data_IF_474646252855
#
_entry.id   IF_474646252855
#
_cell.length_a   1.000
_cell.length_b   1.000
_cell.length_c   1.000
_cell.angle_alpha   90.00
_cell.angle_beta   90.00
_cell.angle_gamma   90.00
#
_symmetry.space_group_name_H-M   'P 1'
#
loop_
_entity.id
_entity.type
_entity.pdbx_description
1 polymer ?
#
# COMPACT_ATOMS: atom_id res chain seq x y z
N UNK A 1 -0.61 -12.53 10.98
CA UNK A 1 -0.53 -11.32 11.38
C UNK A 1 -2.18 -10.65 11.06
N UNK A 2 -2.69 -9.37 11.83
CA UNK A 2 -3.64 -8.52 11.61
C UNK A 2 -3.88 -7.84 10.07
N UNK A 3 -5.00 -7.38 9.41
CA UNK A 3 -5.15 -6.85 8.28
C UNK A 3 -4.67 -5.08 8.43
N UNK A 4 -4.92 -4.61 9.76
CA UNK A 4 -4.65 -3.33 10.00
C UNK A 4 -3.22 -3.23 10.16
N UNK A 5 -2.26 -4.01 10.80
CA UNK A 5 -1.19 -4.19 10.92
C UNK A 5 -0.33 -4.65 9.62
N UNK A 6 -0.75 -5.45 8.63
CA UNK A 6 -0.11 -5.64 7.20
C UNK A 6 -0.52 -4.31 6.55
N UNK A 7 -1.49 -3.90 6.51
CA UNK A 7 -1.80 -2.56 6.16
C UNK A 7 -0.47 -1.04 6.82
N UNK A 8 -0.44 -1.09 7.63
CA UNK A 8 0.39 -0.78 8.48
C UNK A 8 2.10 -0.31 7.80
N UNK A 9 2.36 -1.80 7.69
CA UNK A 9 3.77 -2.08 6.74
C UNK A 9 3.78 -1.44 5.44
N UNK A 10 2.29 -1.94 4.65
CA UNK A 10 2.24 -1.61 3.30
C UNK A 10 2.35 0.20 3.07
N UNK A 11 1.80 0.61 4.17
CA UNK A 11 2.15 2.06 3.84
C UNK A 11 3.05 2.94 4.35
N UNK A 12 3.82 2.19 5.52
CA UNK A 12 5.41 2.80 5.82
C UNK A 12 6.29 2.18 4.46
N UNK A 13 5.97 1.46 3.77
CA UNK A 13 6.99 0.97 3.07
C UNK A 13 6.70 2.14 1.84
N UNK A 14 5.47 2.39 1.42
CA UNK A 14 5.03 3.35 0.07
C UNK A 14 5.85 4.63 0.67
N UNK A 15 5.57 4.78 1.99
CA UNK A 15 5.80 6.35 2.40
C UNK A 15 7.23 6.19 2.44
N UNK A 16 8.33 5.75 3.02
CA UNK A 16 9.80 5.29 2.70
C UNK A 16 9.99 5.26 1.52
N UNK A 17 10.15 4.08 0.55
CA UNK A 17 10.82 3.93 -0.46
C UNK A 17 10.24 4.97 -1.18
N UNK A 18 8.93 5.50 -1.46
CA UNK A 18 8.29 6.79 -2.17
C UNK A 18 9.08 7.78 -2.20
N UNK A 19 9.54 7.92 -0.93
CA UNK A 19 10.35 9.68 -0.64
C UNK A 19 11.92 9.31 -1.09
N UNK A 20 12.72 8.38 -0.79
CA UNK A 20 13.89 7.59 -1.38
C UNK A 20 13.78 8.01 -2.62
N UNK A 21 12.68 7.78 -3.42
CA UNK A 21 12.24 7.29 -4.57
C UNK A 21 12.58 8.72 -5.25
N UNK A 22 11.88 9.83 -4.56
CA UNK A 22 11.79 11.37 -4.59
C UNK A 22 13.56 11.73 -5.20
N UNK A 23 13.99 11.32 -4.28
CA UNK A 23 15.06 12.11 -3.69
C UNK A 23 16.52 11.30 -5.05
N UNK A 24 16.02 10.07 -5.62
CA UNK A 24 16.94 9.58 -6.48
C UNK A 24 16.48 10.03 -7.89
N UNK A 25 15.31 10.10 -8.32
CA UNK A 25 14.97 11.02 -9.35
C UNK A 25 14.19 11.92 -9.48
N UNK A 26 14.32 12.84 -8.73
CA UNK A 26 14.31 14.43 -8.30
C UNK A 26 12.66 14.54 -9.23
N UNK A 27 11.62 13.53 -9.08
CA UNK A 27 10.52 13.55 -10.65
C UNK A 27 9.05 13.39 -8.97
N UNK A 28 8.43 14.67 -9.60
CA UNK A 28 7.03 14.79 -8.77
C UNK A 28 6.08 13.65 -8.44
N UNK A 29 6.08 12.51 -9.81
CA UNK A 29 5.09 11.47 -10.21
C UNK A 29 5.95 10.30 -8.97
N UNK A 30 7.06 10.42 -7.96
CA UNK A 30 7.41 9.50 -6.77
C UNK A 30 6.69 10.07 -5.57
N UNK A 31 6.14 11.19 -6.06
CA UNK A 31 5.08 11.73 -4.30
C UNK A 31 3.99 10.70 -4.25
N UNK A 32 3.37 10.25 -5.50
CA UNK A 32 2.15 9.43 -5.05
C UNK A 32 1.73 8.24 -4.75
N UNK A 33 2.93 7.36 -4.36
CA UNK A 33 3.12 6.75 -3.15
C UNK A 33 2.93 6.51 -2.04
N UNK A 34 3.80 7.84 -2.17
CA UNK A 34 3.79 8.61 -0.55
C UNK A 34 2.63 9.28 0.26
N UNK A 35 1.83 9.88 -1.11
CA UNK A 35 0.53 10.30 -0.42
C UNK A 35 -0.71 9.10 -0.44
N UNK A 36 -0.53 8.33 -1.15
CA UNK A 36 -1.73 6.81 -0.86
C UNK A 36 -1.35 6.20 0.45
N UNK A 37 0.46 6.52 0.70
CA UNK A 37 0.83 5.40 1.93
C UNK A 37 0.84 6.55 3.33
N UNK A 38 0.45 7.64 2.79
CA UNK A 38 -0.28 8.73 4.20
C UNK A 38 -1.55 7.98 4.01
N UNK A 39 -2.28 8.37 3.41
CA UNK A 39 -4.02 7.73 3.38
C UNK A 39 -3.98 6.96 3.84
N UNK A 40 -3.20 5.62 3.36
CA UNK A 40 -3.19 4.01 4.04
C UNK A 40 -3.18 4.11 5.49
N UNK A 41 -1.82 4.77 6.01
CA UNK A 41 -1.56 4.99 7.57
C UNK A 41 -2.29 5.43 8.07
N UNK A 42 -3.42 6.44 8.16
CA UNK A 42 -4.39 6.82 8.64
C UNK A 42 -5.70 5.64 8.77
N UNK A 43 -5.93 5.22 7.38
CA UNK A 43 -7.12 4.35 7.49
C UNK A 43 -6.51 3.17 8.25
N UNK A 44 -5.43 3.19 8.73
CA UNK A 44 -4.39 1.90 9.54
C UNK A 44 -4.27 1.91 10.82
N UNK A 45 -3.95 3.49 11.12
CA UNK A 45 -4.51 3.89 12.89
C UNK A 45 -5.93 4.19 13.24
N UNK A 46 -6.46 4.60 12.22
CA UNK A 46 -8.19 4.38 12.74
C UNK A 46 -8.58 3.18 13.20
N UNK A 47 -8.25 2.78 11.93
CA UNK A 47 -9.03 1.28 12.86
C UNK A 47 -8.12 0.49 13.77
N UNK A 48 -7.07 0.90 14.47
CA UNK A 48 -6.95 0.14 15.27
C UNK A 48 -7.53 1.31 16.75
N UNK A 49 -7.38 2.44 17.02
CA UNK A 49 -7.77 3.25 17.50
C UNK A 49 -9.72 3.17 17.36
N UNK A 50 -10.71 3.03 16.41
CA UNK A 50 -11.69 3.07 16.66
C UNK A 50 -12.28 1.68 15.73
N UNK A 51 -12.48 0.99 17.08
CA UNK A 51 -13.38 -0.29 16.60
C UNK A 51 -14.74 -0.82 15.97
N UNK A 52 -15.10 0.42 16.10
CA UNK A 52 -16.66 0.18 15.89
C UNK A 52 -16.68 0.83 14.11
N UNK A 53 -15.57 1.63 13.57
CA UNK A 53 -15.71 1.68 12.32
C UNK A 53 -14.41 1.07 11.77
N UNK A 54 -14.12 -0.26 11.79
CA UNK A 54 -13.38 -1.19 11.19
C UNK A 54 -14.06 -1.73 9.35
N UNK A 55 -15.36 -1.59 9.68
CA UNK A 55 -16.20 -2.59 8.34
C UNK A 55 -15.88 -1.22 7.19
N UNK A 56 -15.98 -0.24 7.63
CA UNK A 56 -15.53 1.01 6.94
C UNK A 56 -14.23 1.61 6.58
N UNK A 57 -13.51 1.19 7.12
CA UNK A 57 -12.03 1.93 6.94
C UNK A 57 -11.27 0.79 6.19
N UNK A 58 -11.53 -0.39 6.69
CA UNK A 58 -11.06 -1.71 6.12
C UNK A 58 -11.31 -1.50 4.64
N UNK A 59 -12.60 -1.42 3.85
CA UNK A 59 -13.02 -1.05 2.34
C UNK A 59 -12.12 0.11 1.62
N UNK A 60 -12.04 0.89 2.60
CA UNK A 60 -11.13 2.23 2.19
C UNK A 60 -9.63 2.07 2.13
N UNK A 61 -9.56 1.47 2.92
CA UNK A 61 -8.13 0.69 2.96
C UNK A 61 -7.53 0.07 1.73
N UNK A 62 -8.20 -1.02 1.48
CA UNK A 62 -8.06 -1.65 0.67
C UNK A 62 -8.60 -0.87 -0.70
N UNK A 63 -9.69 -0.27 -1.08
CA UNK A 63 -9.62 0.41 -2.42
C UNK A 63 -8.40 1.46 -2.68
N UNK A 64 -8.13 2.23 -1.44
CA UNK A 64 -6.90 2.79 -1.94
C UNK A 64 -5.44 1.94 -2.09
N UNK A 65 -5.40 0.95 -1.33
CA UNK A 65 -4.32 -0.18 -1.55
C UNK A 65 -4.25 -0.89 -3.03
N UNK A 66 -5.50 -0.95 -3.86
CA UNK A 66 -5.81 -1.91 -4.92
C UNK A 66 -5.45 -0.44 -6.36
N UNK A 67 -5.81 0.70 -6.07
CA UNK A 67 -5.31 1.95 -6.99
C UNK A 67 -3.96 2.11 -6.53
N UNK A 68 -3.52 1.99 -6.09
CA UNK A 68 -2.00 2.45 -5.80
C UNK A 68 -1.08 1.45 -6.35
N UNK A 69 -1.54 0.10 -5.97
CA UNK A 69 -0.98 -1.59 -6.51
C UNK A 69 -1.19 -1.36 -8.43
N UNK A 70 -2.10 -0.96 -8.57
CA UNK A 70 -2.61 -0.56 -10.26
C UNK A 70 -1.71 0.26 -10.76
N UNK A 71 -1.30 1.52 -10.31
CA UNK A 71 -0.82 2.75 -10.50
C UNK A 71 0.81 1.64 -10.60
N UNK A 72 1.40 1.63 -9.97
CA UNK A 72 2.74 0.81 -9.36
C UNK A 72 3.07 -0.18 -10.32
N UNK A 73 2.33 -0.76 -10.97
CA UNK A 73 2.51 -2.29 -12.04
C UNK A 73 2.31 -0.72 -13.22
N UNK A 74 0.96 -0.54 -13.77
CA UNK A 74 0.37 0.07 -14.73
C UNK A 74 1.68 1.25 -15.20
N UNK A 75 2.10 1.87 -14.52
CA UNK A 75 3.03 3.00 -14.88
C UNK A 75 4.44 3.15 -14.23
N UNK A 76 4.82 2.96 -13.09
CA UNK A 76 6.04 2.44 -12.27
C UNK A 76 6.79 1.66 -12.46
N UNK A 77 6.23 0.40 -12.38
CA UNK A 77 6.93 -0.87 -13.30
C UNK A 77 7.90 -0.61 -14.01
N UNK A 78 7.14 -0.38 -15.62
CA UNK A 78 7.38 -0.40 -16.50
C UNK A 78 8.51 1.48 -16.90
N UNK A 79 8.50 2.13 -16.53
CA UNK A 79 9.69 3.07 -16.41
C UNK A 79 10.58 2.57 -15.76
N UNK A 80 10.56 1.91 -14.71
CA UNK A 80 11.66 1.27 -13.80
C UNK A 80 12.34 0.40 -14.45
N UNK A 81 11.62 -0.50 -14.98
CA UNK A 81 12.19 -1.21 -16.21
C UNK A 81 13.15 -0.85 -17.25
N UNK A 82 12.90 0.26 -17.54
CA UNK A 82 13.27 0.92 -19.03
C UNK A 82 14.26 1.83 -18.24
N UNK A 83 14.45 2.20 -16.70
CA UNK A 83 15.61 3.09 -16.81
C UNK A 83 16.75 2.40 -15.80
N UNK A 84 16.45 1.08 -15.72
CA UNK A 84 17.34 -0.05 -15.00
C UNK A 84 17.75 0.47 -13.45
N UNK A 85 18.14 -0.45 -13.20
CA UNK A 85 19.13 0.42 -11.72
C UNK A 85 18.42 -0.65 -10.50
N UNK A 86 18.88 0.68 -9.64
CA UNK A 86 18.07 0.31 -7.91
C UNK A 86 16.44 0.30 -8.26
N UNK A 87 16.00 1.45 -9.17
CA UNK A 87 14.55 1.58 -8.81
C UNK A 87 13.54 0.82 -9.48
N UNK A 88 13.90 -0.57 -10.18
CA UNK A 88 13.25 -1.44 -10.08
C UNK A 88 13.03 -2.32 -8.49
N UNK A 89 13.89 -2.65 -7.89
CA UNK A 89 14.30 -3.34 -6.72
C UNK A 89 12.91 -2.30 -5.83
N UNK A 90 12.99 -0.94 -5.52
CA UNK A 90 12.27 -0.37 -5.24
C UNK A 90 10.62 -0.34 -5.38
N UNK A 91 10.32 -0.59 -6.71
CA UNK A 91 8.94 -0.46 -7.11
C UNK A 91 8.84 -1.69 -6.93
N UNK A 92 9.11 -3.25 -6.67
CA UNK A 92 8.84 -4.64 -6.83
C UNK A 92 8.29 -4.43 -5.12
N UNK A 93 9.77 -3.81 -4.09
CA UNK A 93 9.10 -3.84 -2.57
C UNK A 93 7.78 -3.52 -2.54
N UNK A 94 7.33 -2.68 -2.88
CA UNK A 94 6.25 -1.71 -2.97
C UNK A 94 4.99 -2.60 -3.78
N UNK A 95 5.20 -3.11 -4.26
CA UNK A 95 4.61 -3.90 -5.07
C UNK A 95 3.89 -4.77 -4.12
N UNK A 96 5.61 -6.08 -3.51
CA UNK A 96 5.23 -7.22 -3.05
C UNK A 96 4.85 -6.75 -1.48
N UNK A 97 4.83 -5.38 -0.66
CA UNK A 97 4.21 -5.45 0.42
C UNK A 97 2.98 -4.69 0.15
N UNK A 98 1.90 -4.28 -0.82
CA UNK A 98 0.82 -4.50 -1.29
C UNK A 98 0.07 -5.58 -1.51
N UNK A 99 0.55 -6.36 -2.59
CA UNK A 99 -0.29 -7.75 -2.21
C UNK A 99 -0.45 -8.26 -1.35
N UNK A 100 1.01 -8.46 -0.40
CA UNK A 100 0.52 -9.26 0.76
C UNK A 100 -0.07 -8.51 1.99
N UNK A 101 -0.83 -7.24 1.52
CA UNK A 101 -1.49 -6.43 2.48
C UNK A 101 -2.84 -6.43 2.35
N UNK A 102 -2.86 -6.81 0.40
CA UNK A 102 -4.42 -7.20 -0.31
C UNK A 102 -4.77 -9.20 0.26
N UNK A 103 -3.71 -9.47 0.35
CA UNK A 103 -3.95 -11.16 1.15
C UNK A 103 -4.22 -11.12 2.54
N UNK A 104 -4.34 -10.38 3.02
CA UNK A 104 -4.49 -10.29 4.31
C UNK A 104 -5.94 -9.82 4.82
N UNK A 105 -6.23 -8.52 3.82
CA UNK A 105 -7.41 -8.14 3.66
C UNK A 105 -8.39 -9.32 2.82
N UNK A 106 -8.21 -9.49 2.26
CA UNK A 106 -9.27 -10.89 1.50
C UNK A 106 -9.38 -11.91 2.30
N UNK A 107 -8.22 -12.74 3.44
CA UNK A 107 -8.66 -13.45 4.39
C UNK A 107 -9.30 -12.73 5.60
N UNK A 108 -9.39 -12.03 5.69
CA UNK A 108 -10.35 -11.24 7.47
C UNK A 108 -11.40 -11.13 6.43
N UNK A 109 -11.81 -10.30 5.14
CA UNK A 109 -13.47 -10.81 4.92
C UNK A 109 -13.57 -12.08 4.61
N UNK A 110 -12.77 -13.02 4.38
CA UNK A 110 -13.30 -14.54 4.17
C UNK A 110 -13.66 -14.80 5.65
N UNK A 111 -12.86 -14.65 6.45
CA UNK A 111 -13.49 -14.90 8.13
C UNK A 111 -14.25 -14.95 8.53
N UNK A 112 -14.88 -13.54 8.68
CA UNK A 112 -15.72 -12.58 8.88
C UNK A 112 -16.92 -13.56 7.98
N UNK A 113 -16.84 -13.71 6.84
CA UNK A 113 -18.08 -14.43 6.46
C UNK A 113 -19.01 -15.86 6.93
N UNK A 114 -17.54 -16.72 7.63
CA UNK A 114 -17.50 -18.20 8.02
C UNK A 114 -17.96 -18.05 9.73
N UNK A 115 -17.70 -16.66 10.26
CA UNK A 115 -18.32 -16.22 11.80
C UNK A 115 -19.56 -15.46 11.59
N UNK A 116 -20.51 -15.25 10.46
CA UNK A 116 -22.06 -14.82 10.84
C UNK A 116 -22.54 -16.00 10.08
#
# INVERSE_FOLDING_TARGET
MTPAKASLINAISLIIVGLWGYLSVVSPTALIPVGFGVVILLCSIVWILKPSLTKIVAHIAILFTLIILAALVGMRLPKSLEMGGLGIVRVLTMISTSLLAIGYFVKNFLDNRKNN
#
